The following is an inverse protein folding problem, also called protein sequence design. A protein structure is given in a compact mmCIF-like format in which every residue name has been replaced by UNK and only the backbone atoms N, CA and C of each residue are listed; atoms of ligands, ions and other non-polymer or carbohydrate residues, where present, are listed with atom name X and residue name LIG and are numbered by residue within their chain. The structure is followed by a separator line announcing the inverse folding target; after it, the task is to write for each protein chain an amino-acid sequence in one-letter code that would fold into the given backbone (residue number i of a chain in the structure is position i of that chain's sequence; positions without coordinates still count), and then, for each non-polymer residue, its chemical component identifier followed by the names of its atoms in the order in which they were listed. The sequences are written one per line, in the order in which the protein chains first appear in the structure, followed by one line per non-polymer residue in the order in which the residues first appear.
data_IF_568034075596
#
_entry.id   IF_568034075596
#
_cell.length_a   1.000
_cell.length_b   1.000
_cell.length_c   1.000
_cell.angle_alpha   90.00
_cell.angle_beta   90.00
_cell.angle_gamma   90.00
#
_symmetry.space_group_name_H-M   'P 1'
#
loop_
_entity.id
_entity.type
_entity.pdbx_description
1 polymer ?
#
# COMPACT_ATOMS: atom_id res chain seq x y z
N UNK A 1 4.47 4.32 -1.19
CA UNK A 1 4.70 5.49 -0.08
C UNK A 1 5.23 5.23 0.84
N UNK A 2 6.50 5.10 1.41
CA UNK A 2 7.21 4.94 2.66
C UNK A 2 8.41 6.02 3.03
N UNK A 3 7.36 7.65 3.16
CA UNK A 3 7.85 7.99 4.40
C UNK A 3 7.23 8.61 5.46
N UNK A 4 6.29 7.73 5.94
CA UNK A 4 5.67 7.56 7.24
C UNK A 4 6.17 7.37 8.61
N UNK A 5 5.96 8.61 9.60
CA UNK A 5 6.33 8.43 10.94
C UNK A 5 5.75 7.21 11.61
N UNK A 6 6.32 6.61 12.48
CA UNK A 6 6.23 5.57 13.34
C UNK A 6 6.00 6.05 14.71
N UNK A 7 5.34 7.44 15.10
CA UNK A 7 5.49 7.84 16.36
C UNK A 7 4.33 6.80 17.59
N UNK A 8 2.91 6.61 16.89
CA UNK A 8 2.32 5.88 17.18
C UNK A 8 2.72 4.89 17.42
N UNK A 9 3.33 3.86 16.49
CA UNK A 9 4.29 2.23 16.79
C UNK A 9 5.18 2.86 17.57
N UNK A 10 5.84 3.36 18.15
CA UNK A 10 7.51 3.41 18.62
C UNK A 10 8.23 2.75 18.11
N UNK A 11 8.02 2.53 16.83
CA UNK A 11 9.07 2.22 15.78
C UNK A 11 10.30 3.31 14.99
N UNK A 12 9.91 4.76 15.40
CA UNK A 12 10.53 5.76 14.60
C UNK A 12 9.96 6.07 13.52
N UNK A 13 10.06 4.76 12.13
CA UNK A 13 10.16 4.82 10.92
C UNK A 13 8.58 3.85 11.31
N UNK A 14 7.42 4.41 10.00
CA UNK A 14 6.31 2.89 10.34
C UNK A 14 6.72 2.16 9.31
N UNK A 15 7.32 2.35 8.30
CA UNK A 15 7.81 1.15 7.56
C UNK A 15 8.57 0.16 8.17
N UNK A 16 9.58 0.42 9.06
CA UNK A 16 10.36 -0.39 9.62
C UNK A 16 9.62 -1.01 10.76
N UNK A 17 8.46 -0.89 11.33
CA UNK A 17 7.78 -1.26 12.00
C UNK A 17 7.87 -3.12 11.70
N UNK A 18 7.79 -3.66 12.91
CA UNK A 18 8.21 -5.06 12.45
C UNK A 18 6.47 -5.92 12.52
N UNK A 19 6.69 -6.95 11.68
CA UNK A 19 5.49 -8.01 11.59
C UNK A 19 6.37 -9.22 11.84
N UNK A 20 6.10 -10.29 12.95
CA UNK A 20 6.93 -11.16 12.51
C UNK A 20 8.58 -11.50 12.43
N UNK A 21 9.32 -10.44 12.99
CA UNK A 21 10.83 -10.02 12.77
C UNK A 21 10.80 -9.32 11.54
N UNK A 22 9.78 -9.19 10.82
CA UNK A 22 10.14 -8.43 9.16
C UNK A 22 9.59 -6.89 9.13
N UNK A 23 10.25 -6.11 8.57
CA UNK A 23 9.78 -5.05 8.38
C UNK A 23 8.73 -4.60 7.68
N UNK A 24 7.37 -4.00 7.70
CA UNK A 24 6.23 -4.00 6.82
C UNK A 24 6.55 -3.51 5.60
N UNK A 25 7.79 -2.54 5.31
CA UNK A 25 7.92 -1.98 3.89
C UNK A 25 8.37 -3.54 3.29
N UNK A 26 8.93 -4.41 3.71
CA UNK A 26 9.57 -5.78 2.83
C UNK A 26 8.30 -6.36 2.49
N UNK A 27 7.10 -6.59 3.61
CA UNK A 27 6.42 -7.54 2.83
C UNK A 27 5.51 -7.20 1.60
N UNK A 28 5.73 -5.71 1.59
CA UNK A 28 4.63 -5.02 0.19
C UNK A 28 5.60 -4.78 -0.95
N UNK A 29 6.79 -4.85 -0.78
CA UNK A 29 8.02 -4.54 -1.79
C UNK A 29 8.05 -5.97 -2.13
N UNK A 30 7.95 -7.00 -1.74
CA UNK A 30 7.80 -8.36 -1.55
C UNK A 30 7.01 -8.98 -2.63
N UNK A 31 5.65 -8.73 -2.04
CA UNK A 31 4.40 -8.88 -2.70
C UNK A 31 4.01 -8.21 -4.37
N UNK A 32 4.95 -6.73 -4.89
CA UNK A 32 4.61 -6.08 -5.85
C UNK A 32 6.12 -6.65 -6.81
N UNK A 33 7.20 -7.39 -6.17
CA UNK A 33 7.94 -8.02 -6.39
C UNK A 33 7.21 -9.27 -7.62
N UNK A 34 6.33 -9.74 -6.82
CA UNK A 34 5.70 -11.24 -7.33
C UNK A 34 4.48 -10.92 -8.25
N UNK A 35 4.01 -9.80 -8.40
CA UNK A 35 3.06 -9.67 -9.19
C UNK A 35 3.23 -9.27 -10.65
N UNK A 36 2.71 -9.96 -11.28
CA UNK A 36 2.86 -10.37 -12.73
C UNK A 36 2.90 -9.17 -13.11
N UNK A 37 1.83 -7.43 -13.06
CA UNK A 37 1.70 -6.49 -13.89
C UNK A 37 2.27 -5.58 -13.34
N UNK A 38 3.50 -5.75 -11.90
CA UNK A 38 4.44 -4.58 -11.78
C UNK A 38 5.44 -4.68 -12.27
N UNK A 39 5.89 -4.21 -13.27
CA UNK A 39 7.15 -3.84 -13.81
C UNK A 39 8.42 -3.70 -13.02
N UNK A 40 8.32 -1.82 -12.19
CA UNK A 40 9.16 -1.53 -11.53
C UNK A 40 8.28 -1.06 -10.07
N UNK A 41 9.22 -0.82 -9.33
CA UNK A 41 8.83 -0.67 -7.75
C UNK A 41 9.65 0.70 -7.39
N UNK A 42 9.37 2.04 -7.47
CA UNK A 42 9.58 3.23 -7.18
C UNK A 42 9.24 3.25 -5.32
N UNK A 43 10.66 3.29 -4.86
CA UNK A 43 10.34 3.45 -3.02
C UNK A 43 10.28 4.68 -2.81
N UNK A 44 9.15 5.44 -2.78
CA UNK A 44 9.48 7.20 -1.88
C UNK A 44 9.53 7.37 -0.45
N UNK A 45 10.37 7.63 -0.19
CA UNK A 45 10.88 7.64 1.35
C UNK A 45 11.15 9.03 1.77
N UNK A 46 11.13 9.62 2.64
CA UNK A 46 11.31 10.85 3.04
C UNK A 46 12.39 11.48 4.01
N UNK A 47 12.65 12.52 4.22
CA UNK A 47 13.58 12.95 5.18
C UNK A 47 13.15 12.25 6.84
N UNK A 48 11.93 12.30 7.02
CA UNK A 48 11.76 11.38 8.50
C UNK A 48 11.91 9.66 8.17
N UNK A 49 12.03 9.35 7.23
CA UNK A 49 12.42 7.59 6.59
C UNK A 49 14.01 7.41 6.54
N UNK A 50 15.16 7.86 6.94
CA UNK A 50 16.39 7.82 6.47
C UNK A 50 16.86 6.55 6.58
N UNK A 51 16.30 5.73 7.68
CA UNK A 51 17.16 3.81 8.19
C UNK A 51 16.32 3.41 6.84
N UNK A 52 14.50 3.77 6.83
CA UNK A 52 13.85 2.79 5.57
C UNK A 52 14.49 3.00 4.16
N UNK A 53 15.45 4.23 3.39
CA UNK A 53 16.19 4.20 2.70
C UNK A 53 17.11 3.56 2.86
N UNK A 54 18.11 3.07 3.90
CA UNK A 54 19.12 2.77 4.27
C UNK A 54 19.16 0.85 4.09
N UNK A 55 18.00 0.65 4.69
CA UNK A 55 17.32 -1.08 4.41
C UNK A 55 17.03 -0.91 3.16
N UNK A 56 16.28 -0.66 2.49
CA UNK A 56 16.07 -0.73 0.91
C UNK A 56 16.72 -1.18 0.22
N UNK A 57 17.75 -0.19 -0.12
CA UNK A 57 19.13 -0.15 -0.69
C UNK A 57 20.14 -1.07 -0.66
N UNK A 58 19.85 -1.93 0.85
CA UNK A 58 20.87 -3.06 0.86
C UNK A 58 20.17 -4.38 0.85
N UNK A 59 18.89 -4.45 1.14
CA UNK A 59 17.71 -5.57 1.05
C UNK A 59 17.53 -5.92 -0.11
N UNK A 60 17.65 -5.03 -1.37
CA UNK A 60 17.35 -5.07 -2.12
C UNK A 60 18.30 -4.80 -3.41
N UNK A 61 19.06 -4.55 -3.32
CA UNK A 61 20.53 -4.16 -3.94
C UNK A 61 20.79 -4.89 -5.24
N UNK A 62 20.55 -6.24 -5.31
CA UNK A 62 20.79 -6.91 -6.34
C UNK A 62 19.39 -6.92 -7.48
N UNK A 63 18.69 -6.60 -6.47
CA UNK A 63 16.66 -6.47 -7.51
C UNK A 63 16.58 -4.95 -8.09
N UNK A 64 17.12 -5.55 -9.72
CA UNK A 64 17.05 -4.15 -10.78
C UNK A 64 15.77 -3.37 -10.99
N UNK A 65 14.43 -4.17 -10.54
CA UNK A 65 13.13 -3.49 -10.06
C UNK A 65 12.70 -2.56 -9.11
N UNK A 66 14.09 -2.45 -8.22
CA UNK A 66 13.57 -2.04 -7.10
C UNK A 66 14.54 -0.21 -6.95
N UNK A 67 14.23 0.53 -6.85
CA UNK A 67 14.63 2.04 -6.38
C UNK A 67 14.26 2.71 -5.49
N UNK A 68 15.19 3.38 -4.93
CA UNK A 68 14.30 4.74 -3.83
C UNK A 68 14.56 5.75 -4.10
N UNK A 69 13.09 6.96 -3.48
CA UNK A 69 13.27 8.20 -4.16
C UNK A 69 12.77 8.88 -3.30
N UNK A 70 14.19 10.34 -2.97
CA UNK A 70 13.51 10.81 -1.72
C UNK A 70 12.44 12.12 -2.36
N UNK A 71 11.22 12.23 -0.82
CA UNK A 71 10.60 12.89 -1.69
C UNK A 71 10.72 14.33 -0.31
N UNK A 72 10.14 14.92 -0.55
CA UNK A 72 9.59 16.62 0.49
C UNK A 72 9.04 16.04 1.59
N UNK A 73 8.58 14.83 1.88
CA UNK A 73 8.25 14.49 3.17
C UNK A 73 6.77 15.22 3.79
N UNK A 74 6.38 16.36 2.57
CA UNK A 74 4.80 17.03 2.83
C UNK A 74 3.94 16.62 3.40
N UNK A 75 3.38 14.99 2.83
CA UNK A 75 1.99 14.59 2.76
C UNK A 75 2.00 13.67 1.65
N UNK A 76 0.83 12.92 1.77
CA UNK A 76 0.73 12.14 0.73
C UNK A 76 0.70 12.38 -0.69
N UNK A 77 -0.35 13.44 -0.79
CA UNK A 77 -0.47 14.01 -2.18
C UNK A 77 0.24 14.64 -2.83
N UNK A 78 1.23 15.48 -2.11
CA UNK A 78 2.15 16.42 -2.09
C UNK A 78 3.63 15.72 -2.48
N UNK A 79 4.20 14.30 -1.63
CA UNK A 79 4.95 13.65 -1.96
C UNK A 79 4.56 12.66 -3.14
N UNK A 80 3.65 12.74 -3.31
CA UNK A 80 3.02 11.48 -4.68
C UNK A 80 3.51 12.53 -6.29
N UNK A 81 2.76 13.71 -6.13
CA UNK A 81 2.59 15.00 -7.23
C UNK A 81 4.38 14.95 -7.40
N UNK A 82 4.90 15.13 -6.31
CA UNK A 82 6.46 15.28 -6.67
C UNK A 82 7.32 14.17 -6.45
N UNK A 83 7.12 12.71 -6.59
CA UNK A 83 7.34 11.45 -7.21
C UNK A 83 7.19 11.63 -8.58
N UNK A 84 5.69 11.73 -9.12
CA UNK A 84 5.28 11.37 -11.24
C UNK A 84 6.34 12.89 -11.32
N UNK A 85 6.51 14.05 -10.67
CA UNK A 85 7.80 15.09 -11.99
C UNK A 85 8.71 14.72 -11.76
N UNK A 86 9.18 13.94 -10.67
CA UNK A 86 10.83 13.41 -10.78
C UNK A 86 11.19 12.00 -10.90
N UNK A 87 10.21 11.53 -11.23
CA UNK A 87 10.43 10.16 -11.65
C UNK A 87 9.75 10.05 -13.51
N UNK A 88 9.09 11.36 -14.09
CA UNK A 88 8.66 11.61 -15.23
C UNK A 88 7.81 10.36 -15.36
N UNK A 89 6.73 9.89 -14.04
CA UNK A 89 5.93 9.04 -14.52
C UNK A 89 4.73 9.55 -15.22
N UNK A 90 4.43 9.87 -16.00
CA UNK A 90 3.67 10.64 -17.11
C UNK A 90 2.93 9.35 -17.58
N UNK A 91 2.35 8.26 -17.29
CA UNK A 91 1.16 7.36 -17.33
C UNK A 91 0.81 6.50 -16.04
N UNK A 92 -0.40 5.41 -16.38
CA UNK A 92 -1.09 4.78 -14.92
C UNK A 92 -0.04 4.13 -13.96
N UNK A 93 -0.03 4.67 -13.07
CA UNK A 93 0.67 3.84 -12.20
C UNK A 93 0.31 3.01 -11.01
N UNK A 94 0.39 2.21 -9.81
CA UNK A 94 -0.12 1.97 -8.77
C UNK A 94 0.63 2.33 -7.63
N UNK A 95 -0.24 3.42 -7.15
CA UNK A 95 0.28 3.92 -5.65
C UNK A 95 -0.30 2.66 -4.29
N UNK A 96 0.72 2.06 -3.16
CA UNK A 96 0.52 1.57 -2.21
C UNK A 96 1.29 1.94 -1.23
N UNK A 97 0.75 1.86 0.43
CA UNK A 97 1.03 1.89 1.17
C UNK A 97 2.26 1.17 1.83
N UNK A 98 3.43 1.78 2.51
CA UNK A 98 4.03 0.34 2.94
C UNK A 98 3.12 -0.19 4.51
N UNK A 99 2.34 0.50 4.65
CA UNK A 99 1.55 0.19 6.53
C UNK A 99 1.06 -1.05 6.04
N UNK A 100 0.22 -1.80 4.62
CA UNK A 100 -1.03 -2.50 4.27
C UNK A 100 0.58 -4.57 4.20
N UNK A 101 1.11 -4.72 5.25
CA UNK A 101 1.97 -6.02 5.37
C UNK A 101 1.38 -7.14 4.79
N UNK A 102 -0.12 -7.05 4.70
CA UNK A 102 -0.67 -8.26 4.50
C UNK A 102 -1.56 -8.64 3.13
N UNK A 103 -1.08 -7.68 2.06
CA UNK A 103 -1.57 -7.27 1.08
C UNK A 103 -0.37 -8.43 0.12
N UNK A 104 -1.52 -9.18 -1.02
CA UNK A 104 -1.24 -10.17 -2.02
C UNK A 104 -0.69 -9.90 -3.29
N UNK A 105 0.00 -10.37 -3.91
CA UNK A 105 0.54 -10.51 -5.78
C UNK A 105 -0.38 -10.77 -5.99
N UNK A 106 -1.35 -11.27 -5.78
CA UNK A 106 -3.10 -11.83 -6.71
C UNK A 106 -3.90 -10.75 -6.51
N UNK A 107 -3.69 -10.11 -5.29
CA UNK A 107 -4.90 -8.79 -5.21
C UNK A 107 -4.10 -7.34 -6.33
N UNK A 108 -2.90 -7.46 -6.29
CA UNK A 108 -2.82 -6.48 -6.72
C UNK A 108 -2.64 -6.55 -8.52
N UNK A 109 -2.19 -7.61 -8.88
CA UNK A 109 -2.54 -8.65 -10.13
C UNK A 109 -4.40 -8.05 -10.31
N UNK A 110 -4.93 -7.85 -9.70
CA UNK A 110 -6.58 -7.88 -10.04
C UNK A 110 -7.12 -6.43 -10.05
N UNK A 111 -6.09 -5.20 -9.26
CA UNK A 111 -6.50 -3.99 -9.24
C UNK A 111 -5.81 -3.79 -10.03
N UNK A 112 -4.76 -3.99 -11.11
CA UNK A 112 -4.00 -3.62 -12.49
C UNK A 112 -5.24 -3.52 -13.60
N UNK A 113 -5.42 -5.04 -13.21
CA UNK A 113 -6.89 -5.75 -14.82
C UNK A 113 -7.90 -4.73 -14.32
N UNK A 114 -8.63 -4.43 -13.28
CA UNK A 114 -9.67 -3.64 -12.96
C UNK A 114 -9.65 -2.27 -13.18
N UNK A 115 -8.31 -1.64 -13.44
CA UNK A 115 -8.29 -0.79 -13.58
C UNK A 115 -8.30 -0.43 -15.33
N UNK A 116 -7.97 -1.46 -15.80
CA UNK A 116 -7.22 -1.53 -17.07
C UNK A 116 -9.21 -1.56 -17.79
N UNK A 117 -9.82 -2.04 -17.05
CA UNK A 117 -11.27 -2.29 -17.71
C UNK A 117 -12.05 -1.43 -17.40
N UNK A 118 -11.87 -0.65 -16.26
CA UNK A 118 -12.79 0.41 -15.60
C UNK A 118 -12.68 1.48 -17.23
N UNK A 119 -11.43 1.94 -17.64
CA UNK A 119 -11.65 3.22 -18.80
C UNK A 119 -11.62 4.38 -17.91
N UNK A 120 -10.83 4.31 -16.65
CA UNK A 120 -11.56 5.45 -16.20
C UNK A 120 -9.49 6.21 -15.70
N UNK A 121 -9.73 7.32 -15.18
CA UNK A 121 -8.52 7.68 -15.14
C UNK A 121 -7.69 7.83 -13.81
N UNK A 122 -8.48 7.42 -13.19
CA UNK A 122 -7.98 6.49 -11.51
C UNK A 122 -8.37 5.31 -10.92
N UNK A 123 -8.52 4.62 -10.12
CA UNK A 123 -9.06 3.35 -9.47
C UNK A 123 -8.51 3.74 -7.98
N UNK A 124 -9.77 3.56 -6.81
CA UNK A 124 -9.33 3.61 -5.74
C UNK A 124 -9.82 2.21 -5.17
N UNK A 125 -8.99 1.50 -4.41
CA UNK A 125 -9.72 0.60 -3.86
C UNK A 125 -10.01 0.54 -2.59
N UNK A 126 -11.18 -0.02 -2.48
CA UNK A 126 -12.09 -0.47 -0.69
C UNK A 126 -12.01 -1.67 -0.31
N UNK A 127 -12.45 -1.45 0.90
CA UNK A 127 -12.64 -3.12 1.82
C UNK A 127 -14.36 -2.87 2.10
N UNK A 128 -15.03 -3.57 1.63
CA UNK A 128 -16.16 -3.35 2.42
C UNK A 128 -16.58 -3.48 3.74
N UNK A 129 -17.13 -2.74 4.29
CA UNK A 129 -16.90 -2.60 6.21
C UNK A 129 -17.84 -3.84 6.40
N UNK A 130 -18.32 -4.34 5.95
CA UNK A 130 -19.18 -5.42 6.20
C UNK A 130 -18.46 -6.83 6.37
N UNK A 131 -17.34 -7.04 5.72
CA UNK A 131 -16.74 -7.98 5.39
C UNK A 131 -14.83 -7.88 6.46
N UNK A 132 -15.70 -6.84 7.08
CA UNK A 132 -14.23 -6.74 8.10
C UNK A 132 -14.11 -7.63 9.43
N UNK A 133 -13.87 -8.41 10.28
CA UNK A 133 -14.14 -8.92 10.93
C UNK A 133 -13.72 -8.14 12.57
N UNK A 134 -14.50 -8.36 13.73
CA UNK A 134 -13.82 -7.85 14.77
C UNK A 134 -12.73 -7.83 14.98
N UNK A 135 -12.18 -6.62 15.69
CA UNK A 135 -10.93 -6.32 16.02
C UNK A 135 -9.73 -6.02 15.48
N UNK A 136 -10.10 -5.48 13.84
CA UNK A 136 -9.24 -4.79 12.82
C UNK A 136 -9.83 -3.40 13.12
N UNK A 137 -9.28 -2.59 13.15
CA UNK A 137 -9.02 -1.14 13.55
C UNK A 137 -9.12 -0.30 12.10
N UNK A 138 -9.73 0.23 12.41
CA UNK A 138 -10.34 1.29 10.78
C UNK A 138 -10.31 2.93 11.06
N UNK A 139 -9.21 3.62 10.91
CA UNK A 139 -9.42 4.96 11.10
C UNK A 139 -10.22 5.69 10.34
N UNK A 140 -10.22 5.41 9.47
CA UNK A 140 -11.04 6.11 8.08
C UNK A 140 -12.13 5.40 7.55
N UNK A 141 -13.35 6.18 7.70
CA UNK A 141 -14.69 5.02 7.14
C UNK A 141 -15.30 6.05 5.68
N UNK A 142 -15.84 5.53 4.86
CA UNK A 142 -16.18 6.29 3.57
C UNK A 142 -17.14 5.96 3.43
N UNK A 143 -18.52 6.73 2.78
CA UNK A 143 -19.46 6.28 2.60
C UNK A 143 -19.89 6.26 1.20
N UNK A 144 -19.29 5.59 0.12
CA UNK A 144 -19.80 5.20 -1.15
C UNK A 144 -20.94 4.41 -1.42
N UNK A 145 -21.66 5.85 -2.74
CA UNK A 145 -23.00 5.62 -2.58
C UNK A 145 -23.89 4.41 -1.53
N UNK A 146 -23.95 5.15 -0.54
CA UNK A 146 -24.72 5.12 1.07
C UNK A 146 -24.08 3.80 1.57
N UNK A 147 -22.74 2.96 0.84
CA UNK A 147 -22.27 2.01 1.81
C UNK A 147 -21.16 2.12 2.38
N UNK A 148 -20.69 2.11 3.90
CA UNK A 148 -19.81 2.12 4.72
C UNK A 148 -18.51 1.19 3.58
N UNK A 149 -17.39 2.23 3.74
CA UNK A 149 -16.05 1.57 3.31
C UNK A 149 -14.77 1.63 3.81
N UNK A 150 -13.86 1.64 3.25
CA UNK A 150 -12.64 1.64 3.94
C UNK A 150 -11.16 1.72 2.91
N UNK A 151 -11.01 2.50 3.20
CA UNK A 151 -9.61 2.79 1.77
C UNK A 151 -8.82 1.71 2.34
N UNK A 152 -8.14 0.44 0.72
CA UNK A 152 -7.37 -0.15 1.16
C UNK A 152 -5.69 0.19 0.94
N UNK A 153 -5.36 1.48 1.33
CA UNK A 153 -4.23 2.00 1.06
C UNK A 153 -3.84 1.67 -0.40
N UNK A 154 -4.47 1.47 -1.66
CA UNK A 154 -3.81 1.06 -2.57
C UNK A 154 -4.70 1.91 -3.95
N UNK A 155 -4.02 2.57 -4.81
CA UNK A 155 -4.51 3.36 -6.07
C UNK A 155 -4.04 3.11 -7.07
N UNK A 156 -4.85 3.38 -8.01
CA UNK A 156 -4.06 3.49 -9.69
C UNK A 156 -4.43 5.08 -9.63
N UNK A 157 -3.65 6.03 -10.19
CA UNK A 157 -3.38 7.01 -11.06
C UNK A 157 -2.91 7.28 -12.11
N UNK A 158 -3.18 8.35 -13.02
CA UNK A 158 -2.89 8.33 -14.17
C UNK A 158 -1.83 9.78 -13.78
N UNK A 159 -0.53 10.00 -14.11
CA UNK A 159 0.49 10.98 -13.88
C UNK A 159 0.43 11.82 -15.06
N UNK A 160 -0.13 11.86 -16.32
CA UNK A 160 -0.48 13.07 -17.23
C UNK A 160 -1.26 13.66 -16.72
N UNK A 161 -2.29 13.31 -15.66
CA UNK A 161 -3.44 14.43 -15.05
C UNK A 161 -3.53 14.83 -13.35
N UNK A 162 -2.11 15.22 -13.05
CA UNK A 162 -1.78 15.61 -11.97
C UNK A 162 -2.10 17.09 -11.24
N UNK A 163 -2.77 17.75 -11.89
CA UNK A 163 -3.23 19.00 -12.19
C UNK A 163 -4.34 19.51 -11.58
N UNK A 164 -5.16 17.82 -12.01
CA UNK A 164 -6.88 18.02 -11.44
C UNK A 164 -6.78 16.68 -10.99
N UNK A 165 -8.55 17.03 -10.30
CA UNK A 165 -8.90 16.03 -9.89
C UNK A 165 -9.10 14.85 -10.87
N UNK A 166 -9.04 13.47 -10.95
CA UNK A 166 -9.62 12.57 -11.71
C UNK A 166 -10.77 11.89 -11.61
N UNK A 167 -11.18 11.98 -12.39
CA UNK A 167 -12.44 10.83 -12.45
C UNK A 167 -11.83 9.36 -12.10
N UNK A 168 -12.15 9.31 -10.99
CA UNK A 168 -11.85 8.02 -10.28
C UNK A 168 -13.27 6.67 -10.46
N UNK A 169 -12.58 5.61 -10.45
CA UNK A 169 -13.93 4.07 -10.73
C UNK A 169 -13.17 3.55 -9.09
N UNK A 170 -14.21 2.83 -8.45
CA UNK A 170 -14.72 2.58 -6.83
C UNK A 170 -13.95 1.12 -7.15
N UNK A 171 -13.38 0.00 -6.46
CA UNK A 171 -13.26 -1.44 -6.74
C UNK A 171 -13.04 -1.65 -5.33
N UNK A 172 -14.58 -2.36 -5.06
CA UNK A 172 -15.19 -2.38 -3.73
C UNK A 172 -14.66 -4.32 -3.59
N UNK A 173 -13.96 -4.61 -2.65
CA UNK A 173 -13.41 -5.77 -2.29
C UNK A 173 -13.60 -6.47 -1.13
N UNK A 174 -14.70 -7.21 -1.06
CA UNK A 174 -14.69 -7.91 0.77
C UNK A 174 -13.20 -8.92 0.87
N UNK A 175 -11.84 -8.02 0.86
CA UNK A 175 -10.59 -8.99 1.65
C UNK A 175 -10.34 -8.14 2.56
N UNK A 176 -10.67 -8.70 4.15
CA UNK A 176 -9.72 -7.86 4.96
C UNK A 176 -9.17 -7.93 5.77
N UNK A 177 -8.21 -8.55 4.97
CA UNK A 177 -6.80 -8.46 4.97
C UNK A 177 -6.27 -7.49 4.36
N UNK A 178 -6.96 -6.62 3.47
CA UNK A 178 -6.53 -5.25 3.04
C UNK A 178 -6.38 -4.02 3.73
N UNK A 179 -7.62 -3.95 4.84
CA UNK A 179 -8.05 -3.65 6.18
C UNK A 179 -7.55 -3.29 7.05
N UNK A 180 -6.45 -4.44 7.10
CA UNK A 180 -5.59 -4.36 8.51
C UNK A 180 -4.06 -4.10 8.25
N UNK A 181 -4.27 -2.52 8.28
CA UNK A 181 -3.24 -1.33 8.29
C UNK A 181 -2.27 -1.34 9.62
N UNK A 182 -1.08 -1.71 9.54
CA UNK A 182 -0.33 -1.28 10.62
C UNK A 182 -0.08 0.37 11.31
N UNK A 183 -0.74 0.75 12.15
CA UNK A 183 -0.98 2.29 12.11
C UNK A 183 -0.72 2.40 14.17
N UNK A 184 -0.80 1.85 14.95
CA UNK A 184 -0.67 1.44 16.17
C UNK A 184 -0.07 -0.28 16.35
N UNK A 185 0.42 -0.15 17.82
CA UNK A 185 0.92 -1.52 18.71
C UNK A 185 -0.42 -2.70 18.28
N UNK A 186 -1.11 -2.58 18.45
CA UNK A 186 -2.13 -3.72 18.47
C UNK A 186 -2.68 -4.24 17.18
N UNK A 187 -2.46 -3.65 16.27
CA UNK A 187 -2.27 -3.67 14.64
C UNK A 187 -1.50 -4.91 13.86
N UNK A 188 -0.44 -5.01 14.98
CA UNK A 188 0.76 -5.95 14.60
C UNK A 188 0.32 -7.30 14.88
N UNK A 189 -0.48 -7.32 16.42
CA UNK A 189 -1.06 -8.39 16.93
C UNK A 189 -2.44 -9.00 16.42
N UNK A 190 -3.27 -8.10 15.43
CA UNK A 190 -4.01 -8.69 14.54
C UNK A 190 -3.78 -9.08 13.05
N UNK A 191 -2.40 -8.66 12.96
CA UNK A 191 -2.12 -8.73 11.05
C UNK A 191 -1.28 -10.27 11.81
N UNK A 192 -0.34 -10.41 12.72
CA UNK A 192 -0.03 -11.69 13.07
C UNK A 192 -0.81 -12.93 13.00
N UNK A 193 -2.49 -12.60 13.45
CA UNK A 193 -3.49 -13.49 13.72
C UNK A 193 -4.12 -13.89 12.48
N UNK A 194 -4.40 -12.68 11.49
CA UNK A 194 -4.78 -12.64 10.21
C UNK A 194 -3.72 -13.91 9.24
N UNK A 195 -2.37 -13.54 9.58
CA UNK A 195 -1.69 -14.25 8.50
C UNK A 195 -1.79 -15.92 8.80
N UNK A 196 -1.53 -15.41 10.46
CA UNK A 196 -1.73 -17.94 10.58
C UNK A 196 -3.32 -18.13 10.27
N UNK A 197 -4.23 -17.28 10.38
CA UNK A 197 -5.48 -18.23 9.70
C UNK A 197 -5.72 -17.90 8.40
N UNK A 198 -4.89 -16.93 7.45
CA UNK A 198 -4.82 -17.29 6.47
C UNK A 198 -3.83 -18.10 5.43
N UNK A 199 -2.92 -18.86 6.57
CA UNK A 199 -1.68 -19.70 6.19
C UNK A 199 -2.60 -21.19 6.64
N UNK A 200 -3.56 -21.47 7.32
CA UNK A 200 -4.10 -22.53 7.73
C UNK A 200 -5.15 -23.06 6.75
N UNK A 201 -6.43 -21.81 6.17
CA UNK A 201 -6.92 -21.98 5.00
C UNK A 201 -6.40 -22.51 3.78
N UNK A 202 -4.65 -22.36 3.38
CA UNK A 202 -4.60 -22.90 2.31
C UNK A 202 -4.04 -24.39 2.18
N UNK A 203 -4.33 -24.96 3.71
CA UNK A 203 -3.37 -25.86 4.12
C UNK A 203 -4.72 -27.23 4.13
N UNK A 204 -6.15 -27.01 4.13
CA UNK A 204 -7.25 -27.90 3.83
C UNK A 204 -7.30 -27.51 2.40
N UNK A 205 -7.34 -29.13 1.84
CA UNK A 205 -7.23 -29.43 0.44
C UNK A 205 -8.38 -28.87 0.01
#
# INVERSE_FOLDING_TARGET
MAGGRGVRLNSGEKPLAELKGKPLIAYVIDALLKSREIGHVYVAVSQWTPCTCVLVKERYRDEKRVSVHMTPGAGYIDDTVHAVKTLELFRPFLIISSDIPLVKPETIDAVVREYEKAGAEALSVRVARSSIPPGVSTDTILIDNGVENVPAAINVIDGRYMDRYQQEALLILEDPLLAANVNYIPDISVCERLLTESSINRQVP
#
